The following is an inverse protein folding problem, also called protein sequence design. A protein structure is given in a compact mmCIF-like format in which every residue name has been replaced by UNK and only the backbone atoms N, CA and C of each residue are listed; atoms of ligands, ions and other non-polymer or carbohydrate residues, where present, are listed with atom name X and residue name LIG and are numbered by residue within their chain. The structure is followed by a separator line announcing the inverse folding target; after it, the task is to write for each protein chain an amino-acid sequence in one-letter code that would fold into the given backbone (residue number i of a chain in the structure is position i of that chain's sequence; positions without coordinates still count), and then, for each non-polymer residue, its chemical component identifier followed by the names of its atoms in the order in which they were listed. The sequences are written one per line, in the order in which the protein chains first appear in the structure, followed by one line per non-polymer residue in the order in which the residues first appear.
data_IF_762365089264
#
_entry.id   IF_762365089264
#
_cell.length_a   1.000
_cell.length_b   1.000
_cell.length_c   1.000
_cell.angle_alpha   90.00
_cell.angle_beta   90.00
_cell.angle_gamma   90.00
#
_symmetry.space_group_name_H-M   'P 1'
#
loop_
_entity.id
_entity.type
_entity.pdbx_description
1 polymer ?
#
# COMPACT_ATOMS: atom_id res chain seq x y z
N UNK A 1 1.74 15.12 22.83
CA UNK A 1 1.48 14.04 23.72
C UNK A 1 1.68 12.95 22.67
N UNK A 2 1.96 11.87 23.28
CA UNK A 2 2.20 10.67 22.84
C UNK A 2 0.59 10.68 21.33
N UNK A 3 0.01 10.76 21.51
CA UNK A 3 -1.78 10.48 21.19
C UNK A 3 -1.56 11.45 19.89
N UNK A 4 -1.11 12.83 20.04
CA UNK A 4 -1.17 13.31 18.57
C UNK A 4 -0.13 12.67 17.55
N UNK A 5 0.54 12.48 17.85
CA UNK A 5 1.57 11.66 16.75
C UNK A 5 1.00 10.55 16.08
N UNK A 6 -0.11 9.72 17.29
CA UNK A 6 -0.36 8.44 16.57
C UNK A 6 -1.33 9.13 15.17
N UNK A 7 -1.37 9.87 14.88
CA UNK A 7 -1.92 10.25 13.83
C UNK A 7 -1.82 9.93 12.75
N UNK A 8 -1.34 8.09 12.86
CA UNK A 8 -0.78 7.67 11.50
C UNK A 8 -1.74 7.53 10.78
N UNK A 9 -0.93 7.86 9.43
CA UNK A 9 -2.19 7.43 7.98
C UNK A 9 -2.23 5.77 7.91
N UNK A 10 -3.32 5.79 7.78
CA UNK A 10 -3.90 4.01 7.67
C UNK A 10 -4.81 3.87 6.43
N UNK A 11 -4.48 2.58 5.56
CA UNK A 11 -5.40 2.13 4.64
C UNK A 11 -5.45 0.64 5.30
N UNK A 12 -6.79 0.17 5.36
CA UNK A 12 -7.27 -0.67 5.66
C UNK A 12 -8.08 -1.53 4.45
N UNK A 13 -8.10 -2.74 4.00
CA UNK A 13 -8.35 -3.49 2.80
C UNK A 13 -8.78 -4.68 3.65
N UNK A 14 -10.45 -4.76 2.38
CA UNK A 14 -10.93 -6.25 3.19
C UNK A 14 -10.76 -7.10 2.11
N UNK A 15 -9.81 -8.29 2.32
CA UNK A 15 -9.79 -9.61 1.29
C UNK A 15 -10.79 -10.19 0.96
N UNK A 16 -11.29 -10.82 -0.09
CA UNK A 16 -12.19 -11.92 0.12
C UNK A 16 -12.37 -12.84 1.09
N UNK A 17 -13.64 -13.31 1.76
CA UNK A 17 -13.47 -14.10 2.81
C UNK A 17 -13.58 -13.29 4.09
N UNK A 18 -13.35 -11.78 4.22
CA UNK A 18 -13.62 -11.05 5.11
C UNK A 18 -12.16 -10.46 6.21
N UNK A 19 -10.76 -11.10 5.47
CA UNK A 19 -9.89 -11.00 6.27
C UNK A 19 -9.62 -9.31 5.95
N UNK A 20 -8.91 -8.77 7.08
CA UNK A 20 -8.83 -7.02 6.92
C UNK A 20 -7.34 -7.38 6.84
N UNK A 21 -6.56 -6.24 5.67
CA UNK A 21 -5.30 -6.29 5.89
C UNK A 21 -5.01 -4.45 5.58
N UNK A 22 -4.03 -4.43 6.21
CA UNK A 22 -3.57 -2.74 6.50
C UNK A 22 -2.25 -2.49 6.77
N UNK A 23 -2.31 -1.46 6.09
CA UNK A 23 -1.10 -0.97 5.36
C UNK A 23 -0.52 0.90 5.80
N UNK A 24 0.79 0.90 6.77
CA UNK A 24 0.83 2.18 7.15
C UNK A 24 1.97 2.82 6.55
N UNK A 25 2.01 4.61 6.66
CA UNK A 25 3.28 5.30 6.03
C UNK A 25 4.52 4.53 6.76
N UNK A 26 5.74 4.06 6.07
CA UNK A 26 6.67 3.82 6.53
C UNK A 26 7.78 4.72 5.84
N UNK A 27 8.97 4.74 6.14
CA UNK A 27 10.39 5.52 5.66
C UNK A 27 10.47 5.72 3.89
N UNK A 28 9.83 4.55 3.82
CA UNK A 28 9.90 4.54 2.24
C UNK A 28 8.87 4.42 1.18
N UNK A 29 7.87 4.05 1.87
CA UNK A 29 5.99 3.41 1.21
C UNK A 29 4.96 4.33 1.80
N UNK A 30 3.72 4.35 0.86
CA UNK A 30 2.56 5.20 0.90
C UNK A 30 2.11 4.34 2.08
N UNK A 31 0.99 5.16 2.43
CA UNK A 31 0.30 3.92 3.19
C UNK A 31 -0.80 2.69 1.74
N UNK A 32 -1.01 3.44 1.02
CA UNK A 32 -1.29 2.71 -0.01
C UNK A 32 -0.33 1.24 -1.05
N UNK A 33 1.03 2.45 -0.91
CA UNK A 33 1.91 0.69 -1.21
C UNK A 33 2.06 0.08 -0.30
N UNK A 34 1.61 0.27 1.04
CA UNK A 34 2.40 -0.69 2.27
C UNK A 34 0.55 -1.92 1.83
N UNK A 35 -0.32 -1.52 2.35
CA UNK A 35 -1.09 -1.86 1.96
C UNK A 35 -1.37 -3.05 0.90
N UNK A 36 -1.04 -2.54 -0.26
CA UNK A 36 -1.13 -3.55 -1.58
C UNK A 36 -0.11 -4.55 -1.33
N UNK A 37 1.32 -4.13 -1.02
CA UNK A 37 2.41 -4.96 -0.67
C UNK A 37 1.90 -6.14 0.43
N UNK A 38 1.04 -5.61 1.67
CA UNK A 38 1.10 -6.40 2.57
C UNK A 38 0.02 -7.16 1.89
N UNK A 39 -1.14 -7.14 1.28
CA UNK A 39 -2.15 -8.17 0.58
C UNK A 39 -1.48 -8.89 -0.27
N UNK A 40 -0.80 -8.55 -1.34
CA UNK A 40 -0.58 -9.84 -1.92
C UNK A 40 0.50 -10.56 -1.08
N UNK A 41 1.42 -9.86 -0.06
CA UNK A 41 1.86 -10.83 0.33
C UNK A 41 0.93 -11.91 1.42
N UNK A 42 0.28 -11.89 1.37
CA UNK A 42 -1.10 -12.70 2.42
C UNK A 42 -1.46 -13.41 1.46
N UNK A 43 -2.00 -12.99 0.35
CA UNK A 43 -2.74 -14.09 -0.46
C UNK A 43 -1.01 -15.26 -1.15
N UNK A 44 -0.20 -14.38 -1.00
CA UNK A 44 0.89 -15.70 -1.66
C UNK A 44 1.18 -16.27 -0.58
N UNK A 45 1.10 -16.06 0.77
CA UNK A 45 1.70 -16.67 1.83
C UNK A 45 2.76 -16.43 1.62
N UNK A 46 3.65 -15.30 1.86
CA UNK A 46 4.66 -15.23 1.69
C UNK A 46 4.93 -14.11 3.32
N UNK A 47 5.99 -14.37 4.29
CA UNK A 47 6.08 -14.63 5.80
C UNK A 47 6.29 -12.77 5.63
N UNK A 48 5.82 -12.47 6.73
CA UNK A 48 5.59 -10.59 6.80
C UNK A 48 6.98 -10.20 6.86
N UNK A 49 8.30 -10.92 7.36
CA UNK A 49 9.69 -10.52 7.59
C UNK A 49 10.45 -10.74 5.96
N UNK A 50 9.85 -10.96 4.95
CA UNK A 50 10.41 -11.16 3.98
C UNK A 50 9.85 -9.93 2.98
N UNK A 51 10.88 -9.10 2.72
CA UNK A 51 10.64 -7.92 1.67
C UNK A 51 10.23 -8.30 0.71
N UNK A 52 8.94 -7.84 0.06
CA UNK A 52 9.17 -8.30 -1.54
C UNK A 52 9.85 -7.39 -2.16
N UNK A 53 10.17 -6.34 -2.14
CA UNK A 53 10.91 -5.38 -2.36
C UNK A 53 11.97 -4.73 -1.23
N UNK A 54 13.12 -4.66 -1.30
CA UNK A 54 14.11 -5.06 -0.68
C UNK A 54 14.51 -3.59 -0.56
N UNK A 55 14.67 -2.63 0.52
CA UNK A 55 15.04 -1.46 0.28
C UNK A 55 16.40 -0.84 0.04
N UNK A 56 16.88 -1.74 -0.47
CA UNK A 56 18.57 -2.17 -1.50
C UNK A 56 17.67 -1.36 -2.94
N UNK A 57 16.37 -1.88 -3.67
CA UNK A 57 15.89 -1.16 -4.73
C UNK A 57 15.00 -0.10 -4.57
N UNK A 58 14.28 -0.04 -3.43
CA UNK A 58 13.23 1.11 -3.04
C UNK A 58 14.38 2.27 -3.02
N UNK A 59 15.53 2.78 -1.97
CA UNK A 59 16.22 3.59 -1.60
C UNK A 59 16.78 4.52 -2.84
N UNK A 60 17.09 3.82 -3.95
CA UNK A 60 17.53 4.57 -5.63
C UNK A 60 16.56 5.25 -5.89
N UNK A 61 15.57 4.24 -5.68
CA UNK A 61 14.16 5.20 -6.70
C UNK A 61 13.99 6.58 -6.09
N UNK A 62 13.43 6.41 -4.88
CA UNK A 62 13.55 7.52 -3.64
C UNK A 62 13.76 8.59 -3.80
N UNK A 63 15.61 8.41 -4.16
CA UNK A 63 16.31 9.49 -4.12
C UNK A 63 16.10 9.96 -5.97
N UNK A 64 15.77 9.57 -6.68
CA UNK A 64 15.59 10.23 -7.61
C UNK A 64 14.24 11.34 -7.63
N UNK A 65 13.72 11.11 -6.74
CA UNK A 65 12.41 11.92 -6.25
C UNK A 65 13.25 13.34 -5.54
N UNK A 66 12.21 14.31 -6.08
CA UNK A 66 12.76 15.95 -5.76
C UNK A 66 12.41 15.92 -4.39
N UNK A 67 11.00 15.30 -3.78
CA UNK A 67 10.78 16.11 -2.64
C UNK A 67 10.89 14.67 -1.85
N UNK A 68 10.88 15.07 -0.67
CA UNK A 68 11.10 13.56 0.37
C UNK A 68 9.57 12.70 0.55
N UNK A 69 9.23 12.75 -0.47
CA UNK A 69 7.53 11.92 0.41
C UNK A 69 8.16 10.46 -0.01
N UNK A 70 7.11 9.94 0.11
CA UNK A 70 7.51 8.26 0.49
C UNK A 70 7.01 7.83 -1.15
N UNK A 71 7.34 6.57 -1.50
CA UNK A 71 6.90 5.90 -3.12
C UNK A 71 5.97 5.89 -2.92
N UNK A 72 5.01 6.27 -3.95
CA UNK A 72 3.81 6.20 -4.43
C UNK A 72 3.65 4.31 -4.90
N UNK A 73 2.18 4.43 -4.39
CA UNK A 73 1.80 3.02 -5.07
C UNK A 73 1.86 2.70 -6.81
N UNK A 74 1.60 3.83 -7.34
CA UNK A 74 2.40 3.29 -8.95
C UNK A 74 4.08 3.12 -8.99
N UNK A 75 4.62 3.62 -8.62
CA UNK A 75 5.84 3.82 -8.26
C UNK A 75 6.52 2.29 -8.19
N UNK A 76 6.04 1.54 -6.88
CA UNK A 76 5.93 0.50 -6.25
C UNK A 76 5.79 -0.58 -7.20
N UNK A 77 4.50 -0.54 -8.13
CA UNK A 77 3.41 -1.36 -8.89
C UNK A 77 5.15 -1.52 -10.33
N UNK A 78 5.88 -0.51 -10.35
CA UNK A 78 6.36 -0.29 -11.45
C UNK A 78 7.88 -1.40 -10.85
N UNK A 79 7.69 -1.25 -9.53
CA UNK A 79 9.39 -1.52 -9.68
C UNK A 79 8.65 -3.11 -9.23
N UNK A 80 8.06 -3.30 -8.54
CA UNK A 80 7.41 -4.70 -8.60
C UNK A 80 7.14 -5.37 -9.96
N UNK A 81 6.86 -4.87 -10.95
CA UNK A 81 6.90 -5.19 -12.35
C UNK A 81 8.11 -5.68 -13.04
N UNK A 82 9.07 -4.82 -12.83
CA UNK A 82 10.67 -4.70 -13.24
C UNK A 82 11.05 -5.68 -12.54
N UNK A 83 11.36 -6.00 -11.04
CA UNK A 83 11.61 -7.09 -10.76
C UNK A 83 10.95 -8.40 -10.86
N UNK A 84 10.16 -8.71 -11.34
CA UNK A 84 8.95 -9.89 -11.68
C UNK A 84 9.57 -10.22 -12.82
N UNK A 85 10.61 -9.84 -13.66
CA UNK A 85 11.19 -10.32 -14.61
C UNK A 85 12.13 -11.77 -14.13
N UNK A 86 12.53 -11.40 -12.97
CA UNK A 86 14.25 -12.01 -12.28
C UNK A 86 13.46 -12.80 -11.94
N UNK A 87 12.39 -12.57 -10.78
CA UNK A 87 12.40 -13.10 -9.35
C UNK A 87 10.76 -13.99 -9.49
N UNK A 88 10.40 -15.13 -9.65
CA UNK A 88 9.82 -16.02 -9.78
C UNK A 88 8.65 -15.66 -8.27
N UNK A 89 9.20 -15.55 -7.43
CA UNK A 89 7.85 -14.91 -6.46
C UNK A 89 7.78 -13.44 -6.54
N UNK A 90 8.10 -13.19 -6.46
CA UNK A 90 7.69 -11.53 -7.11
C UNK A 90 6.35 -11.95 -8.62
N UNK A 91 6.39 -12.11 -9.70
CA UNK A 91 5.63 -12.62 -10.36
C UNK A 91 4.67 -13.45 -9.85
N UNK A 92 4.61 -14.30 -9.06
CA UNK A 92 3.73 -15.10 -8.38
C UNK A 92 2.78 -14.06 -7.78
N UNK A 93 3.21 -13.30 -6.78
CA UNK A 93 2.65 -12.39 -5.94
C UNK A 93 1.79 -11.15 -6.46
N UNK A 94 2.35 -10.77 -7.83
CA UNK A 94 1.57 -9.61 -8.77
C UNK A 94 0.51 -10.37 -9.71
N UNK A 95 0.54 -11.75 -9.54
CA UNK A 95 -0.65 -12.23 -10.47
C UNK A 95 -1.67 -12.11 -8.85
N UNK A 96 -2.05 -11.99 -7.65
CA UNK A 96 -2.81 -11.50 -7.28
C UNK A 96 -3.77 -10.40 -6.60
N UNK A 97 -2.70 -9.72 -7.71
CA UNK A 97 -3.45 -8.29 -7.89
C UNK A 97 -5.18 -8.41 -8.13
N UNK A 98 -5.07 -9.43 -8.93
CA UNK A 98 -6.61 -9.67 -9.57
C UNK A 98 -7.34 -9.92 -8.38
N UNK A 99 -7.15 -10.53 -7.38
CA UNK A 99 -7.76 -10.89 -6.38
C UNK A 99 -8.62 -9.82 -5.90
N UNK A 100 -8.06 -8.46 -5.78
CA UNK A 100 -8.11 -7.39 -4.78
C UNK A 100 -9.24 -6.85 -5.66
N UNK A 101 -9.39 -7.21 -6.81
CA UNK A 101 -10.21 -6.54 -7.62
C UNK A 101 -12.28 -6.37 -6.92
N UNK A 102 -12.76 -5.36 -7.07
CA UNK A 102 -14.01 -5.13 -6.46
C UNK A 102 -13.71 -5.13 -4.99
N UNK A 103 -12.73 -5.52 -4.69
CA UNK A 103 -12.05 -5.13 -2.67
C UNK A 103 -12.79 -3.62 -2.13
N UNK A 104 -13.22 -3.70 -0.55
CA UNK A 104 -13.43 -2.39 -0.26
C UNK A 104 -12.12 -2.15 0.63
N UNK A 105 -11.83 -0.93 0.75
CA UNK A 105 -10.59 -0.50 1.50
C UNK A 105 -11.25 0.93 1.87
N UNK A 106 -10.38 1.22 3.42
CA UNK A 106 -10.98 2.95 3.82
C UNK A 106 -9.57 3.58 4.18
N UNK A 107 -9.35 4.61 4.22
CA UNK A 107 -8.43 5.54 4.61
C UNK A 107 -8.74 6.16 5.58
N UNK A 108 -8.10 6.41 6.45
CA UNK A 108 -8.08 7.39 7.94
C UNK A 108 -7.44 9.04 7.24
N UNK A 109 -7.36 9.21 6.05
CA UNK A 109 -6.80 10.44 5.86
C UNK A 109 -7.14 10.42 3.81
N UNK A 110 -6.98 11.94 3.50
CA UNK A 110 -7.11 11.58 2.61
C UNK A 110 -5.92 11.32 1.65
N UNK A 111 -6.45 10.60 0.63
CA UNK A 111 -5.40 10.03 -0.31
C UNK A 111 -5.01 10.50 -1.48
N UNK A 112 -4.03 10.74 -2.04
CA UNK A 112 -2.87 11.75 -3.07
C UNK A 112 -3.83 11.38 -4.23
N UNK A 113 -3.55 11.93 -5.24
CA UNK A 113 -4.46 11.41 -6.43
C UNK A 113 -3.44 10.56 -6.97
N UNK A 114 -2.34 10.34 -7.33
CA UNK A 114 -1.13 9.50 -7.36
C UNK A 114 -1.95 7.99 -6.85
N UNK A 115 -1.60 7.74 -5.56
CA UNK A 115 -1.96 6.39 -4.64
C UNK A 115 -3.87 6.13 -5.52
N UNK A 116 -4.41 7.04 -5.41
CA UNK A 116 -5.81 7.28 -5.84
C UNK A 116 -6.03 6.39 -7.32
N UNK A 117 -5.51 7.26 -8.35
CA UNK A 117 -5.66 6.38 -9.57
C UNK A 117 -5.15 5.29 -9.40
N UNK A 118 -3.82 4.89 -8.70
CA UNK A 118 -3.67 3.31 -8.85
C UNK A 118 -4.45 2.31 -7.98
N UNK A 119 -4.95 3.02 -7.00
CA UNK A 119 -5.93 1.61 -6.61
C UNK A 119 -7.11 1.78 -7.70
N UNK A 120 -7.36 2.97 -8.25
CA UNK A 120 -8.93 2.83 -9.25
C UNK A 120 -8.42 2.43 -10.21
N UNK A 121 -7.29 2.06 -10.29
CA UNK A 121 -6.79 0.99 -11.71
C UNK A 121 -6.76 -0.65 -11.26
N UNK A 122 -6.47 -0.59 -9.84
CA UNK A 122 -6.88 -2.29 -9.30
C UNK A 122 -7.92 -2.32 -8.82
N UNK A 123 -8.64 -1.40 -9.73
CA UNK A 123 -10.54 -1.65 -9.34
C UNK A 123 -10.80 -2.20 -7.62
N UNK A 124 -10.25 -1.28 -7.17
CA UNK A 124 -10.34 -1.14 -5.49
C UNK A 124 -11.37 0.27 -4.56
N UNK A 125 -12.27 -0.31 -4.38
CA UNK A 125 -13.15 0.38 -4.11
C UNK A 125 -12.75 1.71 -2.56
N UNK A 126 -12.37 2.45 -2.70
CA UNK A 126 -11.48 3.55 -1.31
C UNK A 126 -12.52 4.08 -1.01
N UNK A 127 -12.76 4.26 0.23
CA UNK A 127 -13.64 5.33 1.08
C UNK A 127 -12.42 5.89 1.86
N UNK A 128 -12.30 6.93 1.85
CA UNK A 128 -11.42 8.22 2.78
C UNK A 128 -12.58 9.01 3.84
N UNK A 129 -12.74 8.59 4.98
CA UNK A 129 -12.92 9.23 6.02
C UNK A 129 -12.13 9.82 6.92
N UNK A 130 -11.49 11.14 6.66
CA UNK A 130 -10.63 11.78 7.42
C UNK A 130 -11.74 12.72 8.47
N UNK A 131 -13.22 12.89 7.86
CA UNK A 131 -13.94 13.99 9.37
C UNK A 131 -14.53 13.06 10.33
N UNK A 132 -15.01 11.25 9.34
CA UNK A 132 -15.60 10.83 10.66
C UNK A 132 -14.50 11.05 11.94
N UNK A 133 -13.03 10.81 11.68
CA UNK A 133 -12.55 10.53 13.14
C UNK A 133 -12.15 11.79 13.57
N UNK A 134 -12.14 13.23 12.61
CA UNK A 134 -12.57 13.26 13.13
C UNK A 134 -13.69 14.20 14.58
N UNK A 135 -14.68 13.80 13.65
CA UNK A 135 -16.03 14.61 14.72
C UNK A 135 -15.92 12.67 15.90
N UNK A 136 -15.07 12.05 15.80
CA UNK A 136 -15.39 10.52 16.86
C UNK A 136 -14.38 11.75 18.05
N UNK A 137 -13.54 12.09 17.88
CA UNK A 137 -12.54 12.57 18.21
C UNK A 137 -12.97 13.75 19.24
N UNK A 138 -13.87 14.61 18.81
CA UNK A 138 -14.58 15.51 19.33
C UNK A 138 -15.74 14.71 20.15
#
# INVERSE_FOLDING_TARGET
KASEKKKTNVIALELPKGKIITGKQTDLLSPASSVIINAIKELSKIPDEINLLSPTILEPILKLRKNNNTLSLQEVLIALAVCSVTNPSIASALEKLEVLKDCEAQATYIVTNGDLKALKSLKINLTCEPNFYSKEIM
#
